data_IF_547420511857
#
_entry.id   IF_547420511857
#
_cell.length_a   1.000
_cell.length_b   1.000
_cell.length_c   1.000
_cell.angle_alpha   90.00
_cell.angle_beta   90.00
_cell.angle_gamma   90.00
#
_symmetry.space_group_name_H-M   'P 1'
#
loop_
_entity.id
_entity.type
_entity.pdbx_description
1 polymer ?
#
# COMPACT_ATOMS: atom_id res chain seq x y z
N UNK A 1 -14.52 -11.94 -15.23
CA UNK A 1 -14.63 -11.55 -14.25
C UNK A 1 -15.16 -10.06 -14.57
N UNK A 2 -16.33 -9.67 -13.75
CA UNK A 2 -16.69 -8.03 -13.75
C UNK A 2 -17.60 -7.91 -12.81
N UNK A 3 -17.05 -6.61 -12.38
CA UNK A 3 -17.62 -6.38 -11.11
C UNK A 3 -17.53 -4.43 -11.48
N UNK A 4 -17.59 -3.50 -10.78
CA UNK A 4 -17.67 -2.10 -10.10
C UNK A 4 -17.36 -1.76 -9.39
N UNK A 5 -16.36 -1.05 -8.61
CA UNK A 5 -16.17 -0.44 -7.75
C UNK A 5 -16.56 1.00 -7.42
N UNK A 6 -17.57 1.26 -6.44
CA UNK A 6 -17.62 2.92 -6.66
C UNK A 6 -16.75 3.72 -5.93
N UNK A 7 -16.42 5.18 -6.13
CA UNK A 7 -15.86 5.78 -5.07
C UNK A 7 -16.01 5.53 -3.65
N UNK A 8 -15.04 5.51 -2.71
CA UNK A 8 -15.32 5.76 -1.44
C UNK A 8 -16.26 3.95 -1.01
N UNK A 9 -16.23 3.46 -1.75
CA UNK A 9 -16.42 2.28 -1.41
C UNK A 9 -15.55 1.21 -0.61
N UNK A 10 -16.31 0.02 -0.07
CA UNK A 10 -15.04 -0.74 0.41
C UNK A 10 -15.46 -2.36 -0.38
N UNK A 11 -15.18 -3.20 -0.96
CA UNK A 11 -15.34 -4.11 -1.27
C UNK A 11 -14.27 -5.47 -1.00
N UNK A 12 -14.94 -6.51 -0.56
CA UNK A 12 -14.34 -7.49 -0.19
C UNK A 12 -14.52 -8.70 -1.37
N UNK A 13 -13.47 -8.74 -1.82
CA UNK A 13 -13.46 -10.19 -2.65
C UNK A 13 -13.34 -11.75 -1.72
N UNK A 14 -14.08 -12.70 -2.25
CA UNK A 14 -13.95 -13.58 -1.43
C UNK A 14 -14.05 -14.68 -2.76
N UNK A 15 -13.36 -15.86 -2.07
CA UNK A 15 -13.10 -17.10 -2.69
C UNK A 15 -12.25 -18.11 -2.04
N UNK A 16 -12.17 -19.40 -3.09
CA UNK A 16 -10.75 -20.55 -2.51
C UNK A 16 -9.50 -20.30 -2.69
N UNK A 17 -8.37 -20.31 -1.83
CA UNK A 17 -6.91 -20.61 -2.27
C UNK A 17 -7.13 -20.70 -3.68
N UNK A 18 -6.05 -20.11 -4.16
CA UNK A 18 -5.96 -20.24 -5.81
C UNK A 18 -7.21 -19.91 -6.64
N UNK A 19 -7.84 -18.84 -6.11
CA UNK A 19 -9.02 -18.70 -7.36
C UNK A 19 -8.61 -17.47 -8.01
N UNK A 20 -7.31 -17.01 -7.81
CA UNK A 20 -6.88 -15.37 -8.35
C UNK A 20 -7.51 -14.24 -7.85
N UNK A 21 -7.56 -14.24 -6.42
CA UNK A 21 -7.56 -13.10 -5.72
C UNK A 21 -6.39 -12.36 -5.90
N UNK A 22 -5.54 -12.92 -5.51
CA UNK A 22 -4.39 -11.80 -5.21
C UNK A 22 -3.92 -11.70 -7.35
N UNK A 23 -4.04 -12.28 -8.42
CA UNK A 23 -4.12 -12.02 -9.46
C UNK A 23 -5.08 -11.00 -9.93
N UNK A 24 -6.26 -10.74 -9.54
CA UNK A 24 -7.15 -9.65 -9.57
C UNK A 24 -6.29 -8.13 -9.53
N UNK A 25 -5.84 -8.22 -7.67
CA UNK A 25 -4.90 -6.84 -7.34
C UNK A 25 -3.77 -7.13 -8.66
N UNK A 26 -3.28 -7.58 -9.07
CA UNK A 26 -1.86 -7.77 -9.94
C UNK A 26 -2.65 -7.12 -11.46
N UNK A 27 -3.51 -7.52 -11.79
CA UNK A 27 -4.30 -6.48 -13.09
C UNK A 27 -4.70 -5.08 -12.37
N UNK A 28 -4.69 -5.07 -11.20
CA UNK A 28 -5.43 -3.54 -10.64
C UNK A 28 -4.07 -2.91 -11.01
N UNK A 29 -2.77 -3.21 -10.19
CA UNK A 29 -1.44 -2.47 -10.19
C UNK A 29 -0.66 -2.38 -11.55
N UNK A 30 -1.69 -3.27 -12.26
CA UNK A 30 -1.05 -3.29 -13.51
C UNK A 30 0.49 -3.88 -14.18
N UNK A 31 0.18 -5.36 -13.35
CA UNK A 31 1.37 -5.84 -13.85
C UNK A 31 1.55 -6.64 -14.80
N UNK A 32 -0.28 -7.15 -15.24
CA UNK A 32 -0.39 -7.73 -16.66
C UNK A 32 -1.99 -7.14 -16.57
N UNK A 33 -1.86 -7.08 -18.07
CA UNK A 33 -2.92 -6.56 -18.96
C UNK A 33 -4.19 -7.97 -19.61
N UNK A 34 -5.36 -7.64 -19.50
CA UNK A 34 -6.17 -8.67 -19.27
C UNK A 34 -6.09 -9.02 -20.88
N UNK A 35 -6.27 -10.16 -20.75
CA UNK A 35 -6.45 -10.96 -22.53
C UNK A 35 -7.63 -10.41 -23.43
N UNK A 36 -8.61 -10.77 -22.42
CA UNK A 36 -9.79 -10.43 -22.94
C UNK A 36 -10.92 -9.13 -21.75
N UNK A 37 -11.77 -8.14 -22.45
CA UNK A 37 -12.14 -7.09 -21.26
C UNK A 37 -11.18 -5.61 -21.44
N UNK A 38 -11.48 -5.45 -20.21
CA UNK A 38 -10.47 -4.18 -19.88
C UNK A 38 -11.10 -3.44 -18.37
N UNK A 39 -9.83 -3.25 -17.92
CA UNK A 39 -10.17 -2.88 -16.54
C UNK A 39 -10.19 -1.18 -16.18
N UNK A 40 -11.07 -0.44 -16.50
CA UNK A 40 -11.58 0.92 -16.92
C UNK A 40 -11.62 1.53 -15.26
N UNK A 41 -10.94 2.41 -15.26
CA UNK A 41 -10.44 3.72 -14.16
C UNK A 41 -11.30 5.08 -14.25
N UNK A 42 -11.55 5.52 -13.26
CA UNK A 42 -12.05 6.98 -13.27
C UNK A 42 -13.57 7.36 -14.14
N UNK A 43 -14.42 8.67 -13.42
CA UNK A 43 -15.61 8.61 -13.67
C UNK A 43 -16.49 8.56 -15.40
N UNK A 44 -14.87 8.75 -16.52
CA UNK A 44 -14.35 8.72 -17.56
C UNK A 44 -14.36 7.03 -18.49
N UNK A 45 -14.62 6.46 -17.62
CA UNK A 45 -14.34 5.02 -17.58
C UNK A 45 -12.94 4.63 -18.56
N UNK A 46 -11.72 5.37 -18.61
CA UNK A 46 -10.84 5.04 -19.34
C UNK A 46 -10.41 3.60 -19.23
N UNK A 47 -9.23 2.81 -20.52
CA UNK A 47 -9.28 1.61 -20.15
C UNK A 47 -7.56 2.04 -19.51
N UNK A 48 -7.50 1.83 -18.74
CA UNK A 48 -6.00 1.56 -17.50
C UNK A 48 -4.81 1.20 -18.59
N UNK A 49 -4.73 0.58 -19.22
CA UNK A 49 -4.26 0.42 -20.10
C UNK A 49 -3.16 1.53 -21.43
N UNK A 50 -4.13 2.61 -21.85
CA UNK A 50 -3.68 3.59 -22.35
C UNK A 50 -3.80 4.91 -21.17
N UNK A 51 -3.05 4.69 -19.61
CA UNK A 51 -2.92 5.37 -19.00
C UNK A 51 -1.39 5.34 -18.55
N UNK A 52 -0.33 6.67 -18.18
CA UNK A 52 0.75 6.01 -17.67
C UNK A 52 1.03 5.31 -16.50
N UNK A 53 1.70 4.45 -16.43
CA UNK A 53 2.01 3.43 -15.76
C UNK A 53 2.17 3.57 -14.15
N UNK A 54 3.31 4.83 -14.22
CA UNK A 54 4.07 5.43 -12.96
C UNK A 54 2.52 6.20 -12.04
N UNK A 55 2.04 6.92 -13.51
CA UNK A 55 0.84 7.72 -12.50
C UNK A 55 -0.07 7.19 -11.98
N UNK A 56 -0.55 5.75 -12.74
CA UNK A 56 -1.41 5.03 -12.04
C UNK A 56 -0.72 4.41 -10.39
N UNK A 57 0.31 3.84 -10.61
CA UNK A 57 0.49 3.47 -9.74
C UNK A 57 0.84 3.82 -8.39
N UNK A 58 1.18 5.31 -8.56
CA UNK A 58 0.92 6.10 -7.77
C UNK A 58 -0.53 6.46 -6.40
N UNK A 59 -1.18 6.23 -7.43
CA UNK A 59 -2.69 6.10 -6.67
C UNK A 59 -3.59 5.05 -6.24
N UNK A 60 -2.34 3.59 -6.26
CA UNK A 60 -2.86 2.88 -5.44
C UNK A 60 -2.08 2.07 -4.83
N UNK A 61 -2.44 2.44 -3.42
CA UNK A 61 -2.00 1.74 -1.97
C UNK A 61 -2.30 0.52 -1.86
N UNK A 62 -1.18 -0.48 -1.68
CA UNK A 62 -1.08 -1.97 -1.87
C UNK A 62 -0.44 -2.40 -0.17
N UNK A 63 -1.30 -3.28 0.20
CA UNK A 63 -0.72 -3.81 1.50
C UNK A 63 -0.72 -5.47 1.39
N UNK A 64 0.23 -6.08 1.22
CA UNK A 64 0.12 -7.63 1.27
C UNK A 64 0.01 -8.04 2.17
N UNK A 65 0.12 -9.47 2.48
CA UNK A 65 -0.38 -10.87 3.54
C UNK A 65 1.11 -10.55 4.27
N UNK A 66 1.73 -10.80 3.37
CA UNK A 66 3.02 -10.44 3.94
C UNK A 66 4.33 -9.46 3.79
N UNK A 67 4.04 -8.19 4.45
CA UNK A 67 4.92 -6.87 4.32
C UNK A 67 6.42 -7.57 4.42
N UNK A 68 7.34 -6.74 3.70
CA UNK A 68 8.76 -6.82 3.55
C UNK A 68 9.20 -5.21 3.64
N UNK A 69 9.80 -5.30 4.73
CA UNK A 69 10.82 -4.15 5.23
C UNK A 69 12.26 -4.34 4.58
N UNK A 70 12.82 -3.36 4.08
CA UNK A 70 13.97 -2.97 4.30
C UNK A 70 14.66 -2.97 5.43
N UNK A 71 15.67 -3.11 5.19
CA UNK A 71 16.91 -2.93 6.37
C UNK A 71 17.00 -1.76 6.63
N UNK A 72 16.22 -0.80 7.43
CA UNK A 72 16.47 0.51 7.41
C UNK A 72 15.35 1.10 8.35
N UNK A 73 15.53 2.28 8.90
CA UNK A 73 14.42 3.02 9.80
C UNK A 73 12.94 2.73 9.48
N UNK A 74 11.93 2.89 10.78
CA UNK A 74 11.06 3.00 9.89
C UNK A 74 10.28 3.73 9.57
N UNK A 75 11.01 5.08 9.28
CA UNK A 75 10.29 6.04 8.73
C UNK A 75 10.78 5.78 7.23
N UNK A 76 12.22 5.31 6.89
CA UNK A 76 12.43 5.37 5.53
C UNK A 76 11.69 4.16 4.79
N UNK A 77 11.21 3.32 5.63
CA UNK A 77 10.12 2.19 5.25
C UNK A 77 8.98 3.09 4.90
N UNK A 78 8.72 4.16 5.87
CA UNK A 78 7.03 4.37 5.25
C UNK A 78 7.60 5.36 4.45
N UNK A 79 8.56 6.44 4.24
CA UNK A 79 8.76 6.72 2.95
C UNK A 79 9.11 6.52 1.47
N UNK A 80 9.07 5.22 1.71
CA UNK A 80 9.50 4.52 0.38
C UNK A 80 8.15 4.48 -0.27
N UNK A 81 7.09 4.49 0.07
CA UNK A 81 5.37 5.06 -0.15
C UNK A 81 5.44 6.10 -1.07
N UNK A 82 6.44 7.04 -1.04
CA UNK A 82 6.61 8.52 -2.04
C UNK A 82 7.66 8.55 -2.70
N UNK A 83 7.71 9.57 -3.38
CA UNK A 83 8.65 9.25 -4.74
C UNK A 83 9.84 10.43 -4.30
N UNK A 84 11.29 9.98 -4.68
CA UNK A 84 12.29 11.13 -4.12
C UNK A 84 11.83 12.16 -4.25
N UNK A 85 11.56 13.26 -4.94
CA UNK A 85 10.93 14.99 -4.92
C UNK A 85 9.40 14.86 -3.86
N UNK A 86 8.88 13.73 -3.73
CA UNK A 86 7.79 13.55 -2.80
C UNK A 86 8.59 14.01 -0.86
N UNK A 87 8.05 15.59 -0.75
CA UNK A 87 8.63 15.63 0.58
C UNK A 87 7.13 15.36 1.61
N UNK A 88 7.15 15.11 2.91
CA UNK A 88 6.03 14.95 3.71
C UNK A 88 5.85 15.74 4.42
N UNK A 89 5.00 16.54 5.35
CA UNK A 89 5.31 17.19 6.36
C UNK A 89 5.03 16.27 7.95
N UNK A 90 5.54 16.87 8.97
CA UNK A 90 5.42 15.81 10.19
C UNK A 90 4.16 15.53 10.84
N UNK A 91 3.00 16.69 10.43
CA UNK A 91 1.87 16.55 10.84
C UNK A 91 1.47 15.38 10.25
N UNK A 92 1.45 15.15 8.34
CA UNK A 92 1.22 13.83 8.05
C UNK A 92 1.91 12.85 8.35
N UNK A 93 2.74 12.80 8.65
CA UNK A 93 3.36 11.36 9.18
C UNK A 93 3.09 11.11 10.34
N UNK A 94 2.39 11.56 10.93
CA UNK A 94 2.40 11.66 12.39
C UNK A 94 0.35 11.20 12.50
N UNK A 95 -0.55 12.06 11.18
CA UNK A 95 -1.41 11.39 11.37
C UNK A 95 -1.87 9.87 10.36
N UNK A 96 -0.80 9.72 9.69
CA UNK A 96 -0.76 8.19 9.36
C UNK A 96 -0.11 7.11 10.22
N UNK A 97 0.57 7.54 11.81
CA UNK A 97 1.55 7.04 12.54
C UNK A 97 -0.14 6.29 13.11
N UNK A 98 -0.93 7.38 13.57
CA UNK A 98 -2.40 7.11 14.51
C UNK A 98 -2.89 6.33 13.44
N UNK A 99 -3.45 6.75 12.25
CA UNK A 99 -3.92 5.88 11.20
C UNK A 99 -3.62 4.10 11.11
N UNK A 100 -2.56 4.05 11.09
CA UNK A 100 -1.73 2.62 11.14
C UNK A 100 -1.58 1.76 12.11
N UNK A 101 -1.64 2.58 13.52
CA UNK A 101 -1.63 2.25 14.81
C UNK A 101 -0.16 1.96 15.55
N UNK A 102 0.59 2.58 14.98
CA UNK A 102 2.13 2.89 15.01
C UNK A 102 2.84 3.33 16.53
N UNK A 103 1.54 3.10 17.44
CA UNK A 103 2.19 3.54 18.63
C UNK A 103 3.19 2.61 19.61
N UNK A 104 3.11 1.70 19.16
CA UNK A 104 4.47 0.30 19.72
C UNK A 104 5.60 1.42 19.31
N UNK A 105 5.97 1.99 18.54
CA UNK A 105 6.93 2.75 18.27
C UNK A 105 7.68 3.40 18.99
N UNK A 106 6.67 3.85 20.18
CA UNK A 106 6.61 4.89 21.56
C UNK A 106 7.37 4.16 22.35
N UNK A 107 7.21 2.82 22.71
CA UNK A 107 8.17 1.82 23.54
C UNK A 107 9.38 1.65 23.10
N UNK A 108 9.99 1.78 21.43
CA UNK A 108 10.91 1.20 21.25
C UNK A 108 12.37 1.71 21.67
N UNK A 109 12.37 2.15 22.82
CA UNK A 109 13.86 2.54 24.00
C UNK A 109 13.97 3.96 23.60
N UNK A 110 13.00 4.94 22.99
CA UNK A 110 13.03 6.33 22.58
C UNK A 110 13.34 6.41 20.93
N UNK A 111 13.61 5.37 20.27
CA UNK A 111 14.27 5.78 18.60
C UNK A 111 12.91 6.18 17.91
N UNK A 112 11.52 5.47 17.99
CA UNK A 112 10.41 5.56 17.35
C UNK A 112 10.97 5.55 15.83
N UNK A 113 10.62 6.61 15.44
CA UNK A 113 10.66 6.54 13.38
C UNK A 113 11.92 6.13 12.84
N UNK A 114 13.06 6.38 14.24
CA UNK A 114 14.63 5.90 13.58
C UNK A 114 14.97 4.14 14.16
N UNK A 115 14.08 3.82 14.45
CA UNK A 115 13.89 2.01 14.40
C UNK A 115 14.84 1.59 13.38
N UNK A 116 15.77 0.84 13.71
CA UNK A 116 16.13 0.12 12.32
C UNK A 116 15.21 -1.19 12.55
N UNK A 117 15.06 -1.69 11.18
CA UNK A 117 14.13 -2.39 10.55
C UNK A 117 14.60 -3.45 9.64
N UNK A 118 14.02 -4.70 9.16
CA UNK A 118 14.11 -5.49 8.25
C UNK A 118 15.53 -6.76 8.81
N UNK A 119 15.02 -7.81 7.84
CA UNK A 119 16.09 -9.04 8.29
C UNK A 119 17.19 -8.93 9.14
N UNK A 120 18.35 -7.85 8.47
CA UNK A 120 19.40 -7.44 9.70
C UNK A 120 19.17 -6.23 10.87
N UNK A 121 18.18 -5.67 10.84
CA UNK A 121 17.26 -5.03 11.87
C UNK A 121 16.55 -5.51 12.90
N UNK A 122 15.67 -4.90 13.74
CA UNK A 122 14.96 -5.37 14.88
C UNK A 122 13.74 -6.39 14.12
N UNK A 123 13.37 -7.31 14.82
CA UNK A 123 12.45 -8.28 14.03
C UNK A 123 10.83 -7.68 14.70
N UNK A 124 10.54 -6.99 13.48
CA UNK A 124 9.14 -7.01 14.13
C UNK A 124 7.81 -7.81 14.11
N UNK A 125 7.20 -8.06 14.81
CA UNK A 125 6.15 -9.22 14.66
C UNK A 125 5.05 -9.01 13.06
N UNK A 126 4.67 -9.94 13.27
CA UNK A 126 3.84 -9.70 11.91
C UNK A 126 2.93 -8.93 11.85
N UNK A 127 2.17 -8.62 12.86
CA UNK A 127 1.12 -7.51 12.66
C UNK A 127 1.84 -6.28 12.90
N UNK A 128 2.88 -5.86 13.41
CA UNK A 128 3.91 -4.58 13.50
C UNK A 128 4.23 -4.48 12.00
N UNK A 129 4.73 -5.20 11.33
CA UNK A 129 5.52 -4.95 9.97
C UNK A 129 4.38 -4.71 9.22
N UNK A 130 2.90 -5.57 9.42
CA UNK A 130 1.50 -4.77 8.44
C UNK A 130 1.25 -3.67 8.81
N UNK A 131 1.42 -3.21 9.80
CA UNK A 131 0.81 -1.40 10.57
C UNK A 131 1.83 -0.21 9.73
N UNK A 132 3.56 -1.24 9.38
CA UNK A 132 4.14 -0.13 8.46
C UNK A 132 4.08 -0.30 7.65
N UNK A 133 3.56 -1.13 7.13
CA UNK A 133 3.09 -1.42 5.60
C UNK A 133 1.68 -0.61 5.12
N UNK A 134 0.69 -0.16 5.93
CA UNK A 134 0.06 0.08 6.14
C UNK A 134 -0.01 1.92 6.01
N UNK A 135 0.72 1.71 6.88
CA UNK A 135 1.37 3.33 7.29
C UNK A 135 1.91 3.66 5.80
N UNK A 136 3.22 2.73 4.64
CA UNK A 136 3.88 3.05 3.72
C UNK A 136 2.62 3.19 2.57
N UNK A 137 1.71 2.44 3.03
CA UNK A 137 1.05 2.32 2.20
C UNK A 137 -0.57 4.35 1.78
N UNK A 138 -0.73 4.54 2.99
CA UNK A 138 -1.08 5.85 3.42
C UNK A 138 -0.57 6.81 3.35
N UNK A 139 1.12 7.11 3.17
CA UNK A 139 1.83 8.36 3.23
C UNK A 139 1.62 9.06 2.10
N UNK A 140 1.06 8.02 0.98
CA UNK A 140 1.11 8.95 -0.23
C UNK A 140 -0.84 9.47 -0.38
N UNK A 141 -1.86 9.09 0.72
CA UNK A 141 -2.79 9.06 0.17
C UNK A 141 -3.41 9.01 -0.96
N UNK A 142 -3.24 7.59 -1.16
CA UNK A 142 -3.77 7.15 -2.68
C UNK A 142 -5.23 6.96 -2.73
N UNK A 143 -6.07 7.22 -3.67
CA UNK A 143 -7.34 6.70 -3.79
C UNK A 143 -8.46 5.27 -3.86
N UNK A 144 -7.15 4.61 -4.02
CA UNK A 144 -7.38 2.93 -4.14
C UNK A 144 -6.33 2.53 -3.32
N UNK A 145 -7.28 2.14 -2.46
CA UNK A 145 -6.31 0.77 -1.47
C UNK A 145 -6.56 -0.60 -1.56
N UNK A 146 -5.47 -1.59 -1.59
CA UNK A 146 -5.89 -2.83 -1.94
C UNK A 146 -5.06 -3.27 -0.78
N UNK A 147 -5.86 -4.40 0.19
CA UNK A 147 -5.43 -5.46 1.23
C UNK A 147 -6.02 -6.90 0.36
N UNK A 148 -4.76 -7.33 0.57
CA UNK A 148 -4.71 -8.60 0.38
C UNK A 148 -4.46 -9.97 1.77
#
# INVERSE_FOLDING_TARGET
VSFTIEDGQSVGVVGPSGSGKTTLFAMIQRFYDPQSGAVLIGQERLALNTVDIRWWRKRVGFVGQEPLLFDTTVLENVKYGLDEDEEVSDKHLENCKKMSSLWFLDGLHGKGWETQVGPRGMRLSGGQKQRVAICRALVRDPPVLLFD
#
